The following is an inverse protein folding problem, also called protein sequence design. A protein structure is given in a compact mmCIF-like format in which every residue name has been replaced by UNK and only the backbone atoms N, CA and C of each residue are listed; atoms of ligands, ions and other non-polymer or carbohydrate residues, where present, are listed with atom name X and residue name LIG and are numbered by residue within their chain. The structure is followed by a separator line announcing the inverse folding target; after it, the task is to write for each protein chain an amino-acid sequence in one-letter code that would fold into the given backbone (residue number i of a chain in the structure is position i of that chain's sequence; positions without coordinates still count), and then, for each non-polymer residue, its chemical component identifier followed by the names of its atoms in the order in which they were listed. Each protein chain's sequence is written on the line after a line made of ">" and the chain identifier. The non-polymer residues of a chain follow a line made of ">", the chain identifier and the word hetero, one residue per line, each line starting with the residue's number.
data_IF_275813660564
#
_entry.id   IF_275813660564
#
_cell.length_a   1.000
_cell.length_b   1.000
_cell.length_c   1.000
_cell.angle_alpha   90.00
_cell.angle_beta   90.00
_cell.angle_gamma   90.00
#
_symmetry.space_group_name_H-M   'P 1'
#
loop_
_entity.id
_entity.type
_entity.pdbx_description
1 polymer ?
#
# COMPACT_ATOMS: atom_id res chain seq x y z
N UNK A 1 -11.48 0.42 16.03
CA UNK A 1 -10.70 1.08 15.15
C UNK A 1 -9.41 1.32 14.22
N UNK A 2 -9.99 1.72 12.86
CA UNK A 2 -8.95 1.39 12.27
C UNK A 2 -7.17 2.34 12.44
N UNK A 3 -6.16 1.52 12.05
CA UNK A 3 -4.78 2.35 12.17
C UNK A 3 -4.20 1.79 10.95
N UNK A 4 -3.54 2.88 10.15
CA UNK A 4 -2.41 2.24 9.55
C UNK A 4 -1.12 2.85 9.61
N UNK A 5 -0.05 2.35 10.03
CA UNK A 5 1.12 2.63 10.57
C UNK A 5 2.44 2.51 9.83
N UNK A 6 3.27 3.11 9.68
CA UNK A 6 4.83 2.67 9.52
C UNK A 6 5.28 1.33 10.62
N UNK A 7 5.58 0.41 9.68
CA UNK A 7 6.76 -0.01 10.85
C UNK A 7 7.82 0.51 10.17
N UNK A 8 8.71 0.39 11.50
CA UNK A 8 10.15 1.41 11.59
C UNK A 8 10.96 0.15 12.14
N UNK A 9 10.39 -0.56 12.93
CA UNK A 9 11.64 -2.10 13.47
C UNK A 9 11.32 -3.28 12.24
N UNK A 10 12.49 -3.33 11.82
CA UNK A 10 12.63 -4.27 11.26
C UNK A 10 12.27 -6.14 11.79
N UNK A 11 12.69 -5.93 13.07
CA UNK A 11 12.70 -7.64 13.84
C UNK A 11 10.62 -7.63 13.61
N UNK A 12 10.16 -6.63 13.73
CA UNK A 12 8.38 -6.14 13.95
C UNK A 12 8.44 -6.48 12.43
N UNK A 13 8.97 -5.54 11.32
CA UNK A 13 8.26 -6.34 10.08
C UNK A 13 8.06 -7.57 9.51
N UNK A 14 9.42 -8.44 10.31
CA UNK A 14 9.53 -9.95 9.97
C UNK A 14 9.00 -10.67 10.35
N UNK A 15 8.17 -10.22 11.58
CA UNK A 15 7.40 -11.33 12.42
C UNK A 15 5.82 -10.96 11.60
N UNK A 16 5.75 -9.57 11.20
CA UNK A 16 4.23 -9.43 10.67
C UNK A 16 3.87 -9.83 9.02
N UNK A 17 5.37 -9.98 8.42
CA UNK A 17 5.10 -10.48 7.23
C UNK A 17 4.73 -12.10 7.11
N UNK A 18 5.32 -12.57 8.08
CA UNK A 18 5.30 -13.83 8.48
C UNK A 18 3.89 -14.40 8.15
N UNK A 19 3.20 -13.57 8.99
CA UNK A 19 1.74 -13.57 10.09
C UNK A 19 0.93 -13.73 8.67
N UNK A 20 1.37 -12.76 7.44
CA UNK A 20 0.66 -12.40 6.27
C UNK A 20 0.47 -13.32 5.11
N UNK A 21 2.12 -14.60 5.44
CA UNK A 21 2.21 -14.85 4.86
C UNK A 21 3.15 -14.68 3.20
N UNK A 22 3.87 -12.97 3.62
CA UNK A 22 4.73 -12.88 2.38
C UNK A 22 6.16 -12.81 2.97
N UNK A 23 6.96 -12.62 1.82
CA UNK A 23 8.45 -12.82 2.23
C UNK A 23 9.10 -11.61 3.29
N UNK A 24 9.56 -11.32 4.17
CA UNK A 24 10.21 -10.00 4.44
C UNK A 24 11.78 -9.57 3.64
N UNK A 25 11.32 -8.64 3.36
CA UNK A 25 12.27 -7.80 2.24
C UNK A 25 13.03 -6.94 3.82
N UNK A 26 14.03 -6.95 3.79
CA UNK A 26 14.84 -6.23 4.56
C UNK A 26 15.04 -4.40 4.00
N UNK A 27 15.26 -4.58 2.26
CA UNK A 27 15.32 -3.42 2.34
C UNK A 27 13.88 -2.57 1.64
N UNK A 28 13.18 -2.80 2.52
CA UNK A 28 11.39 -2.08 1.96
C UNK A 28 11.07 -1.84 3.20
N UNK A 29 10.46 -0.37 2.73
CA UNK A 29 9.82 0.34 3.63
C UNK A 29 8.43 -0.51 4.06
N UNK A 30 7.93 -0.93 4.81
CA UNK A 30 6.38 -1.08 5.36
C UNK A 30 5.21 -0.43 6.22
N UNK A 31 4.00 -0.41 5.81
CA UNK A 31 3.23 -0.46 6.58
C UNK A 31 2.34 -1.62 7.18
N UNK A 32 1.16 -1.45 8.22
CA UNK A 32 0.83 -2.37 8.69
C UNK A 32 -0.84 -1.83 8.58
N UNK A 33 -1.39 -2.64 8.72
CA UNK A 33 -3.33 -2.35 9.05
C UNK A 33 -3.67 -2.85 10.08
N UNK A 34 -4.06 -2.37 11.12
CA UNK A 34 -4.86 -2.62 12.41
C UNK A 34 -6.08 -2.54 12.37
N UNK A 35 -7.18 -3.28 12.79
CA UNK A 35 -8.40 -2.97 13.53
C UNK A 35 -8.42 -3.27 15.03
N UNK A 36 -8.94 -2.16 15.89
CA UNK A 36 -8.80 -2.56 17.23
C UNK A 36 -7.48 -3.60 18.18
N UNK A 37 -6.63 -3.37 17.34
CA UNK A 37 -5.13 -3.51 17.88
C UNK A 37 -4.51 -4.55 17.14
N UNK A 38 -5.57 -5.66 16.41
CA UNK A 38 -5.26 -6.65 15.58
C UNK A 38 -4.77 -6.68 14.34
N UNK A 39 -3.85 -7.28 14.13
CA UNK A 39 -3.06 -7.07 12.60
C UNK A 39 -4.29 -7.52 11.69
N UNK A 40 -4.30 -6.54 10.39
CA UNK A 40 -5.07 -7.16 8.97
C UNK A 40 -4.06 -7.49 8.20
N UNK A 41 -3.36 -6.58 8.00
CA UNK A 41 -2.42 -6.39 6.30
C UNK A 41 -0.98 -6.10 6.82
N UNK A 42 0.24 -6.10 5.62
CA UNK A 42 0.66 -5.88 5.46
C UNK A 42 0.92 -5.31 4.04
N UNK A 43 2.07 -4.01 4.04
CA UNK A 43 2.72 -3.56 2.54
C UNK A 43 3.62 -3.55 2.85
N UNK A 44 4.63 -4.06 1.49
CA UNK A 44 6.16 -3.84 1.72
C UNK A 44 6.67 -3.39 0.37
N UNK A 45 6.64 -1.51 0.35
CA UNK A 45 7.21 -1.22 -0.69
C UNK A 45 8.49 0.14 -0.81
N UNK A 46 8.60 0.48 -2.03
CA UNK A 46 9.86 0.99 -2.09
C UNK A 46 9.49 2.51 -2.93
N UNK A 47 10.79 2.93 -3.65
CA UNK A 47 10.61 4.32 -4.96
C UNK A 47 11.84 4.56 -4.78
N UNK A 48 11.93 4.42 -6.64
CA UNK A 48 13.08 4.75 -6.82
C UNK A 48 12.58 6.26 -8.34
N UNK A 49 13.75 6.09 -8.98
CA UNK A 49 14.07 6.82 -10.22
C UNK A 49 13.08 6.72 -11.14
N UNK A 50 12.41 5.73 -11.58
CA UNK A 50 11.26 5.52 -12.10
C UNK A 50 9.82 5.01 -11.23
N UNK A 51 9.94 5.24 -9.92
CA UNK A 51 8.50 5.59 -9.63
C UNK A 51 8.67 5.03 -7.84
N UNK A 52 7.73 4.34 -7.71
CA UNK A 52 7.05 3.89 -6.26
C UNK A 52 6.81 2.41 -7.08
N UNK A 53 6.85 1.08 -6.28
CA UNK A 53 6.54 0.02 -6.50
C UNK A 53 6.14 -0.66 -5.18
N UNK A 54 4.43 -1.37 -5.32
CA UNK A 54 4.22 -1.95 -3.73
C UNK A 54 4.75 -3.21 -4.33
N UNK A 55 5.58 -4.10 -3.80
CA UNK A 55 6.26 -4.99 -4.06
C UNK A 55 5.40 -6.38 -3.48
N UNK A 56 5.16 -5.92 -2.45
CA UNK A 56 4.25 -7.13 -1.40
C UNK A 56 3.04 -5.93 -0.74
N UNK A 57 1.81 -6.86 -0.73
CA UNK A 57 0.32 -6.20 -0.21
C UNK A 57 -0.47 -7.37 -0.09
N UNK A 58 -0.74 -7.68 1.72
CA UNK A 58 -1.20 -9.42 1.77
C UNK A 58 -1.99 -8.49 3.22
N UNK A 59 -3.21 -9.37 3.31
CA UNK A 59 -3.63 -9.48 4.31
C UNK A 59 -3.65 -10.74 5.17
N UNK A 60 -3.71 -10.56 6.36
CA UNK A 60 -3.37 -11.72 7.63
C UNK A 60 -4.30 -12.95 6.71
N UNK A 61 -3.66 -14.23 7.21
CA UNK A 61 -4.02 -15.69 6.28
C UNK A 61 -5.29 -16.14 6.64
N UNK A 62 -6.33 -15.56 7.83
CA UNK A 62 -7.56 -16.10 8.52
C UNK A 62 -8.20 -15.00 8.30
N UNK A 63 -8.26 -14.06 7.48
CA UNK A 63 -9.13 -13.28 6.67
C UNK A 63 -9.28 -12.09 6.36
N UNK A 64 -9.70 -11.45 4.86
CA UNK A 64 -9.44 -10.54 4.42
C UNK A 64 -10.52 -9.34 4.96
N UNK A 65 -10.38 -7.95 4.32
CA UNK A 65 -11.67 -6.83 5.31
C UNK A 65 -11.24 -5.55 4.16
N UNK A 66 -11.72 -5.33 3.01
CA UNK A 66 -11.51 -3.95 2.26
C UNK A 66 -11.09 -3.20 3.31
N UNK A 67 -11.68 -2.00 3.72
CA UNK A 67 -10.96 -1.40 4.50
C UNK A 67 -10.15 -1.16 4.49
N UNK A 68 -9.12 -1.98 5.54
CA UNK A 68 -8.04 -1.86 6.53
C UNK A 68 -6.87 -1.95 5.12
N UNK A 69 -7.10 -2.96 4.36
CA UNK A 69 -5.92 -3.11 2.91
C UNK A 69 -6.32 -1.88 2.31
N UNK A 70 -7.51 -1.12 1.65
CA UNK A 70 -7.81 -0.02 0.91
C UNK A 70 -6.74 1.04 1.39
N UNK A 71 -7.30 1.57 2.65
CA UNK A 71 -6.53 2.55 3.23
C UNK A 71 -4.72 2.32 3.32
N UNK A 72 -4.66 1.18 3.76
CA UNK A 72 -3.47 1.13 3.70
C UNK A 72 -2.81 1.13 2.19
N UNK A 73 -3.16 0.62 1.69
CA UNK A 73 -2.99 1.23 -0.07
C UNK A 73 -2.43 2.62 -0.02
N UNK A 74 -3.68 3.34 0.26
CA UNK A 74 -3.47 4.81 0.28
C UNK A 74 -2.61 5.19 0.87
N UNK A 75 -2.35 4.77 1.68
CA UNK A 75 -1.37 5.91 3.43
C UNK A 75 -0.03 5.33 2.42
N UNK A 76 0.51 4.08 1.98
CA UNK A 76 1.59 3.81 0.72
C UNK A 76 1.98 4.88 0.16
N UNK A 77 1.37 4.94 -1.08
CA UNK A 77 0.91 5.76 -2.09
C UNK A 77 1.29 7.26 -1.93
N UNK A 78 0.31 7.94 -0.34
CA UNK A 78 0.88 9.15 -0.12
C UNK A 78 2.03 9.27 0.36
N UNK A 79 2.48 8.56 1.19
CA UNK A 79 4.21 8.29 1.04
C UNK A 79 5.11 8.58 0.31
N UNK A 80 4.72 7.81 -0.29
CA UNK A 80 5.44 7.62 -2.01
C UNK A 80 5.28 8.98 -2.50
N UNK A 81 4.15 9.88 -2.72
CA UNK A 81 3.89 10.99 -3.10
C UNK A 81 4.67 12.26 -2.37
N UNK A 82 4.46 12.00 -1.08
CA UNK A 82 5.17 12.99 -0.13
C UNK A 82 6.76 13.19 -0.29
N UNK A 83 7.18 12.46 -0.76
CA UNK A 83 8.54 11.77 -0.87
C UNK A 83 9.11 12.53 -2.50
N UNK A 84 8.12 13.03 -2.96
CA UNK A 84 8.15 13.29 -3.73
C UNK A 84 8.36 12.56 -5.74
N UNK A 85 7.63 11.79 -5.19
CA UNK A 85 7.53 10.30 -6.58
C UNK A 85 6.44 10.61 -6.71
N UNK A 86 5.88 10.57 -7.72
CA UNK A 86 4.26 11.45 -8.43
C UNK A 86 3.95 9.91 -9.21
N UNK A 87 4.58 8.59 -9.27
CA UNK A 87 4.23 7.54 -9.79
C UNK A 87 4.31 6.47 -9.27
N UNK A 88 3.43 5.33 -9.45
CA UNK A 88 3.97 4.70 -8.63
C UNK A 88 3.15 3.17 -9.04
N UNK A 89 3.61 1.82 -8.45
CA UNK A 89 2.95 0.56 -9.71
C UNK A 89 2.64 -0.33 -8.83
N UNK A 90 1.99 -0.97 -8.67
CA UNK A 90 1.09 -2.50 -8.24
C UNK A 90 1.66 -3.58 -8.72
N UNK A 91 3.07 -4.31 -8.43
CA UNK A 91 3.71 -5.97 -8.63
C UNK A 91 3.58 -6.33 -7.54
N UNK A 92 2.49 -6.39 -6.12
CA UNK A 92 2.45 -7.38 -5.39
C UNK A 92 1.52 -8.49 -6.19
N UNK A 93 1.73 -10.10 -5.76
CA UNK A 93 0.85 -11.02 -5.99
C UNK A 93 -0.36 -11.02 -5.63
N UNK A 94 -1.24 -10.23 -6.18
CA UNK A 94 -2.75 -10.11 -5.22
C UNK A 94 -3.81 -10.19 -6.73
N UNK A 95 -4.67 -11.04 -6.92
CA UNK A 95 -5.64 -11.23 -7.45
C UNK A 95 -6.94 -10.11 -7.42
N UNK A 96 -6.93 -10.02 -6.84
CA UNK A 96 -8.50 -8.63 -6.09
C UNK A 96 -8.59 -7.85 -6.94
N UNK A 97 -8.64 -7.93 -7.96
CA UNK A 97 -8.66 -6.17 -8.81
C UNK A 97 -9.83 -5.63 -8.51
N UNK A 98 -10.67 -5.69 -7.36
CA UNK A 98 -11.92 -4.78 -7.39
C UNK A 98 -10.80 -3.89 -6.24
N UNK A 99 -10.12 -4.30 -5.72
CA UNK A 99 -9.33 -4.06 -4.25
C UNK A 99 -8.04 -2.74 -4.85
N UNK A 100 -7.48 -3.25 -5.68
CA UNK A 100 -6.44 -2.57 -6.39
C UNK A 100 -6.68 -1.73 -7.26
N UNK A 101 -7.39 -1.38 -7.58
CA UNK A 101 -8.56 -0.50 -8.55
C UNK A 101 -9.21 0.44 -8.09
N UNK A 102 -9.80 -0.01 -7.04
CA UNK A 102 -10.36 1.11 -5.64
C UNK A 102 -9.13 2.19 -5.13
N UNK A 103 -8.02 1.27 -4.97
CA UNK A 103 -6.90 1.85 -4.21
C UNK A 103 -6.21 3.67 -5.52
N UNK A 104 -6.76 2.97 -6.35
CA UNK A 104 -6.22 4.00 -7.58
C UNK A 104 -5.33 3.19 -8.83
N UNK A 105 -5.49 2.17 -8.77
CA UNK A 105 -4.29 1.80 -10.15
C UNK A 105 -5.21 1.19 -11.15
N UNK A 106 -4.79 1.36 -12.29
CA UNK A 106 -4.75 0.46 -13.46
C UNK A 106 -4.22 -0.10 -14.34
N UNK A 107 -4.62 -0.86 -14.62
CA UNK A 107 -3.44 -0.94 -15.86
C UNK A 107 -3.19 -0.49 -17.30
N UNK A 108 -1.93 -0.30 -17.07
CA UNK A 108 -1.48 -0.03 -18.79
C UNK A 108 -1.30 -0.51 -19.97
N UNK A 109 -0.47 -0.02 -21.10
CA UNK A 109 -0.44 -0.89 -22.20
C UNK A 109 0.65 -2.11 -22.24
N UNK A 110 1.00 -2.12 -20.72
CA UNK A 110 2.14 -3.63 -20.41
C UNK A 110 1.46 -4.39 -20.05
N UNK A 111 0.01 -4.00 -19.07
CA UNK A 111 -0.53 -4.91 -18.39
C UNK A 111 -0.65 -5.04 -17.25
N UNK A 112 0.90 -3.95 -16.93
CA UNK A 112 1.31 -3.55 -15.60
C UNK A 112 0.27 -2.48 -14.72
N UNK A 113 -0.45 -3.10 -13.61
CA UNK A 113 -0.77 -1.71 -12.54
C UNK A 113 0.20 -0.32 -12.65
N UNK A 114 -0.35 0.56 -12.71
CA UNK A 114 0.28 1.73 -12.57
C UNK A 114 -0.99 2.96 -11.86
N UNK A 115 0.27 4.30 -11.38
CA UNK A 115 -0.97 4.93 -11.13
C UNK A 115 -0.37 6.34 -11.27
N UNK A 116 -0.70 7.68 -11.86
CA UNK A 116 -0.47 8.74 -11.70
C UNK A 116 -0.79 9.67 -10.31
N UNK A 117 0.08 9.89 -9.21
CA UNK A 117 0.24 10.58 -8.11
C UNK A 117 0.02 11.99 -8.19
N UNK A 118 0.26 12.67 -9.55
CA UNK A 118 0.23 13.93 -9.45
C UNK A 118 -1.19 14.93 -9.58
N UNK A 119 -1.40 15.67 -7.88
CA UNK A 119 -2.02 16.20 -7.21
C UNK A 119 -3.06 15.33 -6.80
N UNK A 120 -2.97 14.18 -6.95
CA UNK A 120 -3.78 12.66 -6.48
C UNK A 120 -4.06 13.44 -4.78
N UNK A 121 -3.41 13.74 -4.21
CA UNK A 121 -3.54 13.69 -2.47
C UNK A 121 -3.52 15.32 -2.11
N UNK A 122 -3.23 15.79 -3.12
CA UNK A 122 -3.44 17.20 -2.94
C UNK A 122 -5.28 17.98 -3.14
N UNK A 123 -5.44 18.56 -2.01
CA UNK A 123 -6.28 19.77 -2.57
C UNK A 123 -8.11 18.79 -2.40
N UNK A 124 -7.97 17.96 -1.18
CA UNK A 124 -9.39 17.69 -0.87
C UNK A 124 -10.57 18.17 -0.46
N UNK A 125 -9.98 19.22 0.09
CA UNK A 125 -11.09 20.20 0.17
C UNK A 125 -11.58 20.42 -0.82
N UNK A 126 -10.67 21.12 -1.60
CA UNK A 126 -10.84 21.35 -2.66
C UNK A 126 -11.66 21.13 -3.46
N UNK A 127 -11.56 19.93 -4.04
CA UNK A 127 -12.41 18.93 -4.27
C UNK A 127 -13.89 19.08 -4.15
N UNK A 128 -14.00 18.78 -2.67
CA UNK A 128 -15.68 18.50 -1.81
C UNK A 128 -15.89 20.00 -2.39
N UNK A 129 -15.56 21.24 -2.61
CA UNK A 129 -15.82 22.67 -2.48
C UNK A 129 -17.34 22.40 -4.04
N UNK A 130 -16.58 22.02 -5.14
CA UNK A 130 -16.62 21.33 -6.12
C UNK A 130 -17.54 20.21 -6.40
#
# INVERSE_FOLDING_TARGET
>A
MLEVLPIQDKQEQEALCARCGIEFRTELLAYKALVDGELRGVCQFTMGADGGRIVDFAHVTDGYEFEPMFVMGRAALNFIDLCGVHRAYFDAPCDNETLIKAIGFSRNSDGRYEMDLTDFFKEPCKHSKN
#
